data_IF_078455343664
#
_entry.id   IF_078455343664
#
_cell.length_a   1.000
_cell.length_b   1.000
_cell.length_c   1.000
_cell.angle_alpha   90.00
_cell.angle_beta   90.00
_cell.angle_gamma   90.00
#
_symmetry.space_group_name_H-M   'P 1'
#
loop_
_entity.id
_entity.type
_entity.pdbx_description
1 polymer ?
#
# COMPACT_ATOMS: atom_id res chain seq x y z
N UNK A 1 32.72 -27.78 -2.44
CA UNK A 1 33.02 -27.87 -1.06
C UNK A 1 31.53 -27.13 -0.58
N UNK A 2 31.64 -26.95 0.50
CA UNK A 2 29.93 -26.22 1.13
C UNK A 2 31.34 -25.49 2.08
N UNK A 3 31.00 -24.23 1.51
CA UNK A 3 31.52 -22.66 2.36
C UNK A 3 31.13 -22.88 3.56
N UNK A 4 31.29 -23.22 4.96
CA UNK A 4 30.37 -23.07 6.07
C UNK A 4 30.89 -21.65 6.42
N UNK A 5 29.92 -20.79 6.79
CA UNK A 5 30.17 -19.40 7.29
C UNK A 5 29.91 -19.63 8.61
N UNK A 6 30.52 -19.71 9.31
CA UNK A 6 30.65 -19.40 11.03
C UNK A 6 30.38 -17.70 11.22
N UNK A 7 30.31 -16.74 10.95
CA UNK A 7 30.03 -15.55 11.36
C UNK A 7 28.80 -15.26 12.13
N UNK A 8 28.48 -15.41 13.54
CA UNK A 8 27.05 -15.20 13.92
C UNK A 8 26.97 -13.76 13.91
N UNK A 9 26.86 -13.33 13.13
CA UNK A 9 25.85 -12.02 13.02
C UNK A 9 24.62 -12.03 13.66
N UNK A 10 25.22 -10.66 14.80
CA UNK A 10 23.86 -10.39 15.83
C UNK A 10 22.74 -9.74 15.18
N UNK A 11 21.34 -10.05 15.45
CA UNK A 11 20.50 -10.00 14.50
C UNK A 11 20.37 -8.18 15.16
N UNK A 12 20.79 -7.22 14.23
CA UNK A 12 20.42 -6.01 14.32
C UNK A 12 18.91 -6.51 13.57
N UNK A 13 17.86 -5.56 14.51
CA UNK A 13 16.45 -5.15 13.46
C UNK A 13 17.23 -4.74 12.29
N UNK A 14 16.27 -5.57 11.42
CA UNK A 14 16.36 -4.71 10.01
C UNK A 14 15.79 -3.77 10.09
N UNK A 15 15.04 -2.89 11.33
CA UNK A 15 14.46 -1.66 10.81
C UNK A 15 14.26 -1.54 12.44
N UNK A 16 14.67 -0.08 12.36
CA UNK A 16 14.82 0.72 13.62
C UNK A 16 13.65 0.25 14.15
N UNK A 17 13.50 0.38 15.76
CA UNK A 17 11.72 0.06 16.30
C UNK A 17 11.22 1.18 16.16
N UNK A 18 9.70 1.07 15.72
CA UNK A 18 9.08 2.24 15.25
C UNK A 18 9.13 3.40 17.14
N UNK A 19 8.85 4.62 16.83
CA UNK A 19 8.40 5.17 17.69
C UNK A 19 7.56 4.99 18.48
N UNK A 20 7.07 4.20 19.59
CA UNK A 20 6.00 3.78 20.28
C UNK A 20 4.51 4.90 19.20
N UNK A 21 3.89 4.32 19.08
CA UNK A 21 2.75 4.95 18.36
C UNK A 21 2.23 5.28 19.81
N UNK A 22 1.78 6.27 19.48
CA UNK A 22 0.40 6.84 20.68
C UNK A 22 -0.94 5.97 20.65
N UNK A 23 -1.37 5.87 21.76
CA UNK A 23 -2.49 5.07 21.42
C UNK A 23 -3.33 5.11 21.05
N UNK A 24 -3.19 4.42 19.78
CA UNK A 24 -4.52 4.41 18.73
C UNK A 24 -6.07 4.31 19.64
N UNK A 25 -6.74 5.43 18.99
CA UNK A 25 -8.07 5.79 19.11
C UNK A 25 -8.64 4.71 19.05
N UNK A 26 -9.39 3.99 19.80
CA UNK A 26 -10.34 2.38 19.40
C UNK A 26 -11.29 2.78 18.08
N UNK A 27 -11.43 2.71 17.56
CA UNK A 27 -12.75 3.01 16.44
C UNK A 27 -13.92 2.78 17.39
N UNK A 28 -14.35 4.02 16.61
CA UNK A 28 -16.09 4.03 17.59
C UNK A 28 -17.62 3.49 16.91
N UNK A 29 -17.93 2.91 17.58
CA UNK A 29 -19.06 1.79 16.83
C UNK A 29 -20.23 2.80 17.27
N UNK A 30 -21.32 2.88 16.89
CA UNK A 30 -22.67 3.32 17.16
C UNK A 30 -23.44 1.90 16.99
N UNK A 31 -24.29 1.88 18.18
CA UNK A 31 -25.29 0.66 17.99
C UNK A 31 -26.29 1.17 18.27
N UNK A 32 -27.43 1.44 16.99
CA UNK A 32 -28.85 1.49 16.91
C UNK A 32 -29.64 0.73 16.53
N UNK A 33 -30.71 0.45 18.22
CA UNK A 33 -31.74 -0.86 17.66
C UNK A 33 -32.57 0.32 19.08
N UNK A 34 -34.21 -0.22 19.03
CA UNK A 34 -35.29 0.49 19.92
C UNK A 34 -35.46 -0.39 20.85
N UNK A 35 -35.26 -2.24 20.69
CA UNK A 35 -35.16 -2.62 21.91
C UNK A 35 -33.56 -2.96 22.41
N UNK A 36 -34.10 -2.89 23.92
CA UNK A 36 -32.68 -2.87 24.81
C UNK A 36 -31.98 -4.15 24.79
N UNK A 37 -32.91 -5.26 24.29
CA UNK A 37 -32.01 -6.49 24.49
C UNK A 37 -30.48 -6.78 23.89
N UNK A 38 -31.37 -6.75 22.05
CA UNK A 38 -30.39 -6.79 21.11
C UNK A 38 -28.85 -5.51 21.27
N UNK A 39 -29.85 -4.32 21.72
CA UNK A 39 -29.06 -3.22 21.79
C UNK A 39 -27.63 -3.81 22.89
N UNK A 40 -28.19 -3.77 24.24
CA UNK A 40 -26.98 -4.53 25.11
C UNK A 40 -26.63 -5.51 24.61
N UNK A 41 -26.77 -6.37 23.80
CA UNK A 41 -25.88 -7.15 23.64
C UNK A 41 -25.05 -7.03 22.73
N UNK A 42 -25.28 -6.21 21.96
CA UNK A 42 -24.47 -5.77 20.81
C UNK A 42 -23.28 -5.05 21.25
N UNK A 43 -23.76 -4.17 21.86
CA UNK A 43 -22.90 -3.23 23.08
C UNK A 43 -21.59 -4.11 23.73
N UNK A 44 -21.92 -5.54 24.76
CA UNK A 44 -21.54 -5.98 25.17
C UNK A 44 -19.89 -6.94 24.46
N UNK A 45 -20.87 -7.24 23.22
CA UNK A 45 -19.97 -7.91 22.21
C UNK A 45 -18.47 -6.98 22.05
N UNK A 46 -19.02 -5.69 21.18
CA UNK A 46 -18.29 -5.13 21.05
C UNK A 46 -16.92 -3.86 21.85
N UNK A 47 -17.37 -3.86 23.21
CA UNK A 47 -17.15 -3.47 24.03
C UNK A 47 -15.85 -3.47 24.44
N UNK A 48 -14.99 -4.77 23.80
CA UNK A 48 -13.58 -5.53 24.54
C UNK A 48 -13.09 -5.12 23.51
N UNK A 49 -13.44 -4.45 22.24
CA UNK A 49 -12.50 -3.74 21.07
C UNK A 49 -12.35 -2.54 20.48
N UNK A 50 -13.90 -2.34 21.01
CA UNK A 50 -14.57 -0.95 20.15
C UNK A 50 -14.55 0.29 21.18
N UNK A 51 -14.89 1.41 20.86
CA UNK A 51 -15.27 2.56 21.56
C UNK A 51 -16.92 2.34 21.32
N UNK A 52 -17.84 2.13 22.12
CA UNK A 52 -19.51 1.88 21.86
C UNK A 52 -20.39 2.51 22.43
N UNK A 53 -20.92 3.35 21.06
CA UNK A 53 -22.23 4.22 21.86
C UNK A 53 -23.31 3.37 21.26
N UNK A 54 -24.67 4.29 22.06
CA UNK A 54 -25.44 3.37 22.13
C UNK A 54 -26.92 4.27 21.79
N UNK A 55 -27.95 4.06 20.77
CA UNK A 55 -28.85 4.94 20.64
C UNK A 55 -30.18 4.35 20.12
N UNK A 56 -31.30 4.89 20.57
CA UNK A 56 -32.79 4.27 20.60
C UNK A 56 -33.65 4.50 19.24
N UNK A 57 -32.88 5.46 18.52
CA UNK A 57 -33.76 5.68 17.64
C UNK A 57 -32.93 6.59 16.73
N UNK A 58 -33.55 6.10 15.76
CA UNK A 58 -32.79 7.16 14.29
C UNK A 58 -32.67 8.73 14.41
N UNK A 59 -32.91 9.11 15.46
CA UNK A 59 -32.94 10.75 15.80
C UNK A 59 -31.97 10.71 16.30
N UNK A 60 -31.90 10.09 17.83
CA UNK A 60 -30.80 10.14 18.52
C UNK A 60 -29.26 9.82 17.62
N UNK A 61 -29.55 8.75 16.69
CA UNK A 61 -28.51 8.53 16.26
C UNK A 61 -27.66 9.47 15.06
N UNK A 62 -28.23 10.17 15.10
CA UNK A 62 -27.87 11.34 14.40
C UNK A 62 -27.55 12.68 14.88
N UNK A 63 -28.07 12.76 15.65
CA UNK A 63 -27.35 13.59 16.94
C UNK A 63 -25.91 13.11 17.05
N UNK A 64 -26.16 12.53 17.10
CA UNK A 64 -24.16 11.54 18.10
C UNK A 64 -23.43 11.81 16.77
N UNK A 65 -23.78 11.25 15.35
CA UNK A 65 -23.07 11.22 14.27
C UNK A 65 -22.72 12.68 14.18
N UNK A 66 -23.38 14.09 14.63
CA UNK A 66 -23.25 15.22 14.29
C UNK A 66 -22.24 15.79 15.44
N UNK A 67 -22.67 14.94 16.15
CA UNK A 67 -21.60 15.90 17.55
C UNK A 67 -20.75 14.56 17.87
N UNK A 68 -19.88 13.57 17.38
CA UNK A 68 -19.22 12.76 17.43
C UNK A 68 -18.76 11.73 16.31
N UNK A 69 -17.32 11.72 16.28
CA UNK A 69 -16.98 10.98 14.97
C UNK A 69 -17.14 9.58 15.06
N UNK A 70 -17.98 8.94 14.09
CA UNK A 70 -18.90 7.34 14.18
C UNK A 70 -17.65 6.54 13.00
N UNK A 71 -16.92 5.76 13.24
CA UNK A 71 -16.28 5.16 12.53
C UNK A 71 -17.57 3.95 11.56
N UNK A 72 -18.65 3.18 12.57
CA UNK A 72 -19.11 2.52 12.22
C UNK A 72 -20.58 2.66 12.68
N UNK A 73 -22.19 2.53 11.82
CA UNK A 73 -22.91 2.58 12.70
C UNK A 73 -23.82 1.18 12.04
N UNK A 74 -24.42 0.44 13.08
CA UNK A 74 -25.34 -0.87 13.30
C UNK A 74 -26.62 -0.36 13.19
N UNK A 75 -27.23 -0.57 12.59
CA UNK A 75 -28.95 -0.09 12.32
C UNK A 75 -30.04 -1.08 12.30
N UNK A 76 -30.89 -1.13 13.15
CA UNK A 76 -31.94 -2.02 12.88
C UNK A 76 -32.58 -1.68 11.93
N UNK A 77 -33.57 -1.69 11.15
CA UNK A 77 -34.53 -1.43 10.10
C UNK A 77 -36.20 -0.95 11.46
N UNK A 78 -35.94 -2.11 11.64
CA UNK A 78 -37.48 -1.82 12.35
C UNK A 78 -37.70 -0.66 13.84
N UNK A 79 -37.43 0.39 13.37
CA UNK A 79 -37.67 1.00 14.60
C UNK A 79 -38.54 1.93 14.50
N UNK A 80 -39.32 2.90 15.54
CA UNK A 80 -40.63 3.55 15.98
C UNK A 80 -40.20 5.08 15.44
N UNK A 81 -40.88 5.76 14.72
CA UNK A 81 -40.51 7.24 13.74
C UNK A 81 -39.71 7.01 12.79
N UNK A 82 -38.02 7.52 13.31
CA UNK A 82 -37.19 7.32 12.02
C UNK A 82 -37.18 5.87 11.61
N UNK A 83 -37.14 5.68 10.56
CA UNK A 83 -37.03 4.18 10.19
C UNK A 83 -35.68 3.91 9.99
N UNK A 84 -35.24 2.38 9.84
CA UNK A 84 -33.54 2.43 9.43
C UNK A 84 -32.94 2.69 8.26
N UNK A 85 -34.05 2.53 7.60
CA UNK A 85 -33.93 3.01 5.86
C UNK A 85 -33.76 4.42 5.40
N UNK A 86 -34.55 5.27 6.46
CA UNK A 86 -34.72 6.93 6.74
C UNK A 86 -32.95 7.14 6.94
N UNK A 87 -32.49 6.83 8.02
CA UNK A 87 -31.40 6.92 8.42
C UNK A 87 -30.00 6.75 8.15
N UNK A 88 -30.51 5.00 7.44
CA UNK A 88 -29.07 4.73 6.39
C UNK A 88 -28.90 5.85 5.48
N UNK A 89 -30.10 6.49 4.49
CA UNK A 89 -29.74 7.39 3.58
C UNK A 89 -29.66 8.38 4.10
N UNK A 90 -29.64 9.01 4.93
CA UNK A 90 -29.48 10.28 5.71
C UNK A 90 -27.35 10.40 6.29
N UNK A 91 -27.69 9.20 6.76
CA UNK A 91 -26.24 8.29 7.45
C UNK A 91 -25.19 8.65 5.81
N UNK A 92 -25.68 7.82 4.75
CA UNK A 92 -24.99 8.51 3.51
C UNK A 92 -24.63 9.21 3.12
N UNK A 93 -26.01 10.62 2.74
CA UNK A 93 -25.53 11.66 2.45
C UNK A 93 -24.56 12.58 3.08
N UNK A 94 -24.83 12.36 4.68
CA UNK A 94 -24.14 13.52 5.88
C UNK A 94 -22.95 13.23 6.16
N UNK A 95 -22.76 11.78 6.01
CA UNK A 95 -21.65 10.75 6.66
C UNK A 95 -20.99 9.72 6.30
N UNK A 96 -20.78 10.29 4.56
CA UNK A 96 -20.44 9.14 3.41
C UNK A 96 -18.75 8.42 3.92
N UNK A 97 -18.40 8.75 4.69
CA UNK A 97 -17.09 7.72 5.61
C UNK A 97 -17.26 6.87 6.21
N UNK A 98 -18.22 6.97 7.05
CA UNK A 98 -19.10 6.03 7.60
C UNK A 98 -19.90 4.70 7.46
N UNK A 99 -19.25 3.73 7.93
CA UNK A 99 -19.64 2.54 7.55
C UNK A 99 -21.12 1.79 8.26
N UNK A 100 -21.91 1.33 7.29
CA UNK A 100 -23.44 0.55 7.97
C UNK A 100 -23.46 -0.37 7.79
N UNK A 101 -23.51 -1.31 8.85
CA UNK A 101 -24.59 -2.77 8.98
C UNK A 101 -25.73 -2.85 9.52
N UNK A 102 -26.50 -3.27 8.34
CA UNK A 102 -27.75 -3.64 9.28
C UNK A 102 -27.81 -5.02 9.79
N UNK A 103 -28.65 -4.87 11.31
CA UNK A 103 -28.59 -6.10 12.16
C UNK A 103 -30.38 -5.89 12.50
N UNK A 104 -31.26 -6.92 11.57
CA UNK A 104 -32.70 -6.97 11.70
C UNK A 104 -33.18 -8.51 12.07
N UNK A 105 -34.37 -8.20 13.03
CA UNK A 105 -34.89 -9.58 13.01
C UNK A 105 -36.04 -10.07 12.08
N UNK A 106 -35.86 -9.35 10.76
CA UNK A 106 -37.67 -9.34 9.93
C UNK A 106 -36.52 -8.80 8.09
N UNK A 107 -35.94 -9.40 7.81
CA UNK A 107 -35.29 -9.54 6.20
C UNK A 107 -36.06 -10.32 5.48
N UNK A 108 -36.78 -8.97 4.59
CA UNK A 108 -36.88 -10.35 3.43
C UNK A 108 -35.77 -10.19 2.15
N UNK A 109 -35.33 -10.39 1.51
CA UNK A 109 -35.11 -10.48 0.13
C UNK A 109 -34.84 -9.24 -0.82
N UNK A 110 -35.73 -8.80 -0.38
CA UNK A 110 -36.12 -7.51 -1.05
C UNK A 110 -35.27 -6.36 -0.28
N UNK A 111 -35.10 -6.03 1.37
CA UNK A 111 -34.45 -5.09 1.91
C UNK A 111 -33.20 -5.12 1.85
N UNK A 112 -32.64 -6.25 1.87
CA UNK A 112 -31.60 -6.77 1.63
C UNK A 112 -30.33 -6.05 0.44
N UNK A 113 -31.23 -6.51 -0.39
CA UNK A 113 -30.98 -6.32 -1.95
C UNK A 113 -31.16 -4.78 -1.84
N UNK A 114 -32.37 -4.00 -1.53
CA UNK A 114 -32.56 -2.46 -1.02
C UNK A 114 -31.20 -1.74 -0.38
N UNK A 115 -30.51 -2.44 0.84
CA UNK A 115 -29.90 -2.06 1.52
C UNK A 115 -28.42 -1.96 0.87
N UNK A 116 -28.18 -3.04 0.05
CA UNK A 116 -26.80 -3.07 -0.47
C UNK A 116 -26.77 -2.28 -2.06
N UNK A 117 -27.82 -1.95 -2.53
CA UNK A 117 -28.32 -0.83 -3.28
C UNK A 117 -28.14 0.69 -2.65
N UNK A 118 -27.95 1.06 -1.38
CA UNK A 118 -28.10 2.05 -0.97
C UNK A 118 -26.70 2.01 0.05
N UNK A 119 -25.27 1.14 -0.60
CA UNK A 119 -23.92 1.43 -0.28
C UNK A 119 -23.88 0.27 1.30
N UNK A 120 -24.42 0.06 1.88
CA UNK A 120 -24.57 -0.90 2.77
C UNK A 120 -22.74 -1.98 3.09
N UNK A 121 -22.20 -1.99 4.15
CA UNK A 121 -20.98 -2.67 4.44
C UNK A 121 -21.96 -4.70 4.02
N UNK A 122 -22.60 -4.86 5.21
CA UNK A 122 -23.23 -6.10 5.83
C UNK A 122 -24.72 -6.19 6.24
N UNK A 123 -25.19 -7.21 5.50
CA UNK A 123 -26.45 -7.46 6.29
C UNK A 123 -26.50 -8.81 7.26
N UNK A 124 -27.26 -8.67 8.65
CA UNK A 124 -26.86 -9.55 9.44
C UNK A 124 -28.74 -9.96 10.32
N UNK A 125 -29.04 -10.92 10.12
CA UNK A 125 -30.24 -10.92 11.01
C UNK A 125 -30.47 -11.31 12.33
N UNK A 126 -31.25 -10.95 13.24
CA UNK A 126 -31.84 -11.43 15.04
C UNK A 126 -32.17 -12.69 14.37
N UNK A 127 -31.71 -13.79 15.52
CA UNK A 127 -30.58 -13.81 16.01
C UNK A 127 -29.40 -13.91 15.38
N UNK A 128 -28.33 -13.02 16.28
CA UNK A 128 -26.75 -13.15 15.75
C UNK A 128 -25.99 -13.71 16.47
N UNK A 129 -25.20 -14.26 15.36
CA UNK A 129 -23.91 -15.17 16.09
C UNK A 129 -22.69 -13.85 16.70
N UNK A 130 -22.21 -13.80 17.29
CA UNK A 130 -21.49 -12.90 18.27
C UNK A 130 -20.01 -13.24 17.12
N UNK A 131 -19.81 -14.27 16.51
CA UNK A 131 -18.55 -14.35 15.59
C UNK A 131 -18.75 -13.71 14.33
N UNK A 132 -19.82 -13.72 13.78
CA UNK A 132 -20.39 -13.13 12.50
C UNK A 132 -20.58 -11.67 12.73
N UNK A 133 -20.74 -11.14 14.00
CA UNK A 133 -21.37 -9.42 14.16
C UNK A 133 -19.65 -9.08 14.11
N UNK A 134 -18.61 -9.94 15.29
CA UNK A 134 -17.57 -9.33 15.64
C UNK A 134 -16.67 -9.38 13.70
N UNK A 135 -16.73 -10.61 13.35
CA UNK A 135 -16.39 -10.78 11.72
C UNK A 135 -16.84 -9.24 11.07
N UNK A 136 -17.99 -8.91 11.10
CA UNK A 136 -18.25 -8.20 10.08
C UNK A 136 -18.21 -6.44 10.07
N UNK A 137 -18.13 -6.52 11.39
CA UNK A 137 -17.61 -5.08 12.26
C UNK A 137 -16.05 -5.04 12.14
N UNK A 138 -14.95 -5.84 11.89
CA UNK A 138 -13.88 -6.08 11.44
C UNK A 138 -13.32 -5.84 10.68
N UNK A 139 -14.37 -6.28 9.10
CA UNK A 139 -14.00 -5.90 7.51
C UNK A 139 -14.68 -4.81 7.54
N UNK A 140 -15.63 -4.38 8.20
CA UNK A 140 -16.07 -2.69 7.60
C UNK A 140 -15.10 -1.35 8.29
N UNK A 141 -14.74 -2.03 9.31
CA UNK A 141 -13.83 -0.71 9.69
C UNK A 141 -12.15 -0.81 8.96
N UNK A 142 -11.61 -2.09 8.54
CA UNK A 142 -10.67 -2.39 7.65
C UNK A 142 -10.75 -1.75 6.51
N UNK A 143 -12.09 -1.42 6.03
CA UNK A 143 -12.31 -0.90 4.48
C UNK A 143 -12.70 0.44 4.60
N UNK A 144 -12.83 0.73 5.93
CA UNK A 144 -13.10 2.19 6.33
C UNK A 144 -11.52 2.97 6.47
N UNK A 145 -10.85 2.00 6.91
CA UNK A 145 -9.45 2.31 6.93
C UNK A 145 -8.50 3.09 5.61
N UNK A 146 -8.78 1.39 4.92
CA UNK A 146 -8.47 1.90 3.71
C UNK A 146 -8.65 2.78 2.77
N UNK A 147 -9.88 2.75 2.95
CA UNK A 147 -10.11 4.01 2.12
C UNK A 147 -9.85 5.53 2.07
N UNK A 148 -9.89 5.72 4.01
CA UNK A 148 -9.51 7.14 4.31
C UNK A 148 -8.19 7.05 4.18
N UNK A 149 -7.30 6.17 4.42
CA UNK A 149 -5.62 6.55 3.93
C UNK A 149 -5.18 6.78 2.29
N UNK A 150 -6.45 5.94 1.52
CA UNK A 150 -6.19 6.09 -0.22
C UNK A 150 -6.73 7.23 -0.37
N UNK A 151 -8.13 8.31 0.57
CA UNK A 151 -8.62 9.20 0.23
C UNK A 151 -7.26 10.58 0.68
N UNK A 152 -6.33 10.12 1.69
CA UNK A 152 -5.51 11.15 2.40
C UNK A 152 -4.29 11.00 1.12
N UNK A 153 -3.88 9.97 0.68
CA UNK A 153 -2.98 9.91 -0.55
C UNK A 153 -3.14 10.47 -1.35
N UNK A 154 -4.39 10.57 -1.71
CA UNK A 154 -4.94 11.51 -3.25
C UNK A 154 -4.37 12.61 -3.28
N UNK A 155 -5.05 13.37 -1.62
CA UNK A 155 -5.15 14.71 -1.25
C UNK A 155 -3.78 15.59 -1.24
N UNK A 156 -2.83 14.30 -0.58
CA UNK A 156 -0.99 14.60 -0.93
C UNK A 156 -0.83 14.44 -2.49
N UNK A 157 -0.87 13.87 -3.10
CA UNK A 157 -0.69 14.04 -4.63
C UNK A 157 -1.59 15.10 -4.64
N UNK A 158 -2.52 15.35 -4.82
CA UNK A 158 -2.71 16.80 -5.30
C UNK A 158 -2.20 17.85 -4.54
N UNK A 159 -2.13 18.12 -3.66
CA UNK A 159 -0.94 19.20 -2.46
C UNK A 159 0.74 19.16 -3.31
N UNK A 160 0.94 18.00 -3.80
CA UNK A 160 2.31 18.27 -4.25
C UNK A 160 2.16 18.55 -5.94
N UNK A 161 1.13 18.60 -6.30
CA UNK A 161 0.81 18.70 -7.68
C UNK A 161 0.38 20.65 -7.64
N UNK A 162 0.63 21.17 -6.55
CA UNK A 162 0.54 22.54 -6.32
C UNK A 162 -1.26 22.94 -6.90
N UNK A 163 -2.19 21.85 -6.97
CA UNK A 163 -3.39 21.61 -7.36
C UNK A 163 -4.36 21.37 -6.48
N UNK A 164 -5.87 22.40 -6.06
CA UNK A 164 -6.64 21.75 -5.24
C UNK A 164 -7.58 21.41 -5.93
N UNK A 165 -7.90 20.05 -6.29
CA UNK A 165 -8.39 19.32 -7.23
C UNK A 165 -8.89 18.38 -6.28
N UNK A 166 -10.34 17.58 -7.12
CA UNK A 166 -10.82 16.42 -7.38
C UNK A 166 -9.98 15.18 -7.75
N UNK A 167 -10.01 13.74 -6.37
CA UNK A 167 -8.95 12.72 -7.00
C UNK A 167 -8.88 12.09 -8.21
N UNK A 168 -10.47 12.52 -9.02
CA UNK A 168 -10.77 11.53 -10.13
C UNK A 168 -9.51 13.10 -11.26
N UNK A 169 -9.74 13.97 -11.41
CA UNK A 169 -9.07 14.79 -12.45
C UNK A 169 -7.53 14.69 -12.11
N UNK A 170 -6.95 14.50 -10.76
CA UNK A 170 -5.61 14.00 -10.43
C UNK A 170 -4.63 13.08 -11.38
N UNK A 171 -5.64 11.90 -11.62
CA UNK A 171 -5.23 10.40 -11.95
C UNK A 171 -5.53 10.79 -13.54
N UNK A 172 -6.50 11.62 -13.70
CA UNK A 172 -6.66 11.94 -15.66
C UNK A 172 -5.39 13.00 -15.83
N UNK A 173 -5.16 13.68 -15.27
CA UNK A 173 -3.72 14.33 -15.00
C UNK A 173 -2.31 13.82 -15.42
N UNK A 174 -2.28 12.52 -14.82
CA UNK A 174 -1.44 11.59 -14.18
C UNK A 174 -1.39 10.66 -15.50
N UNK A 175 -1.92 10.55 -16.71
CA UNK A 175 -2.30 9.65 -17.70
C UNK A 175 -2.30 8.16 -17.33
N UNK A 176 -3.05 8.37 -15.79
CA UNK A 176 -3.74 6.95 -15.84
C UNK A 176 -4.36 6.47 -16.91
N UNK A 177 -4.17 4.99 -16.78
CA UNK A 177 -4.48 4.10 -17.76
C UNK A 177 -6.03 3.96 -17.49
N UNK A 178 -7.31 3.71 -18.28
CA UNK A 178 -8.62 3.32 -17.80
C UNK A 178 -8.77 2.24 -16.65
N UNK A 179 -7.51 1.34 -16.68
CA UNK A 179 -7.55 0.57 -15.80
C UNK A 179 -7.28 0.96 -14.64
N UNK A 180 -6.73 1.42 -14.66
CA UNK A 180 -6.05 2.54 -12.99
C UNK A 180 -6.97 3.65 -12.56
N UNK A 181 -7.69 4.23 -13.33
CA UNK A 181 -9.12 5.06 -12.90
C UNK A 181 -10.08 3.71 -13.02
N UNK A 182 -10.17 2.70 -13.51
CA UNK A 182 -11.33 1.79 -12.96
C UNK A 182 -11.19 1.36 -11.62
N UNK A 183 -9.59 0.96 -11.28
CA UNK A 183 -9.80 0.32 -9.94
C UNK A 183 -9.19 1.20 -8.78
N UNK A 184 -9.30 2.31 -9.14
CA UNK A 184 -9.30 3.52 -8.14
C UNK A 184 -10.96 3.56 -7.70
N UNK A 185 -11.81 4.13 -8.78
CA UNK A 185 -13.01 4.21 -8.79
C UNK A 185 -13.85 2.77 -7.70
N UNK A 186 -12.94 1.59 -8.22
CA UNK A 186 -13.41 0.12 -7.64
C UNK A 186 -13.09 0.40 -6.10
N UNK A 187 -12.07 0.93 -5.87
CA UNK A 187 -11.19 1.29 -4.38
C UNK A 187 -12.20 1.98 -3.66
N UNK A 188 -12.63 3.08 -4.15
CA UNK A 188 -13.70 4.19 -3.49
C UNK A 188 -15.21 4.37 -3.77
N UNK A 189 -15.34 3.40 -4.35
CA UNK A 189 -17.08 3.35 -4.57
C UNK A 189 -17.67 1.60 -4.36
N UNK A 190 -16.80 0.95 -4.26
CA UNK A 190 -17.54 -0.90 -4.07
C UNK A 190 -18.31 -0.69 -2.92
N UNK A 191 -19.53 -1.38 -2.96
CA UNK A 191 -20.39 -1.55 -2.13
C UNK A 191 -19.82 -2.86 -1.88
N UNK A 192 -20.55 -2.88 -0.36
CA UNK A 192 -20.42 -4.53 0.07
C UNK A 192 -20.65 -5.87 -0.74
N UNK A 193 -20.21 -6.26 -0.98
CA UNK A 193 -20.40 -7.91 -1.62
C UNK A 193 -21.46 -8.42 -0.98
N UNK A 194 -22.69 -9.14 -1.23
CA UNK A 194 -23.50 -9.80 -0.71
C UNK A 194 -23.23 -10.72 -0.07
N UNK A 195 -24.45 -11.59 0.45
CA UNK A 195 -23.85 -12.80 1.23
C UNK A 195 -23.44 -14.50 0.99
N UNK A 196 -23.39 -14.18 -0.66
CA UNK A 196 -23.35 -15.59 -1.39
C UNK A 196 -21.77 -15.77 -1.72
N UNK A 197 -20.88 -15.01 -1.33
CA UNK A 197 -19.22 -14.74 -1.60
C UNK A 197 -18.81 -15.75 -0.41
N UNK A 198 -18.86 -16.36 0.45
CA UNK A 198 -18.86 -17.53 0.98
C UNK A 198 -17.47 -18.04 0.88
N UNK A 199 -16.81 -18.24 -0.33
CA UNK A 199 -15.91 -18.74 -1.22
C UNK A 199 -15.50 -17.81 -2.77
N UNK A 200 -15.31 -16.59 -2.77
CA UNK A 200 -14.39 -15.47 -3.34
C UNK A 200 -13.68 -15.08 -2.55
N UNK A 201 -12.73 -14.56 -2.85
CA UNK A 201 -11.70 -13.67 -1.85
C UNK A 201 -12.31 -12.38 -2.09
N UNK A 202 -13.13 -12.54 -0.55
CA UNK A 202 -12.79 -11.28 0.06
C UNK A 202 -11.69 -10.20 -0.04
N UNK A 203 -11.76 -9.51 -1.36
CA UNK A 203 -10.80 -8.53 -1.70
C UNK A 203 -11.02 -7.35 -2.26
N UNK A 204 -11.09 -6.81 -2.53
CA UNK A 204 -11.17 -5.15 -3.41
C UNK A 204 -9.74 -5.41 -3.89
N UNK A 205 -8.99 -4.76 -4.41
CA UNK A 205 -7.73 -4.51 -4.93
C UNK A 205 -7.24 -4.14 -3.67
N UNK A 206 -5.85 -5.12 -3.24
CA UNK A 206 -5.00 -4.47 -2.19
C UNK A 206 -4.86 -3.01 -2.24
N UNK A 207 -4.75 -2.36 -1.56
CA UNK A 207 -4.01 -0.94 -1.42
C UNK A 207 -2.40 -1.27 -2.31
N UNK A 208 -1.97 -2.33 -2.10
CA UNK A 208 -0.74 -2.68 -3.12
C UNK A 208 -0.94 -2.52 -4.04
N UNK A 209 -2.06 -3.32 -5.02
CA UNK A 209 -1.82 -3.37 -6.21
C UNK A 209 -2.59 -2.21 -6.75
N UNK A 210 -2.98 -1.47 -5.97
CA UNK A 210 -2.71 -0.20 -6.59
C UNK A 210 -1.80 0.93 -6.87
N UNK A 211 -1.29 0.61 -5.62
CA UNK A 211 0.03 1.03 -5.60
C UNK A 211 0.62 1.02 -6.73
N UNK A 212 1.01 -0.76 -7.18
CA UNK A 212 1.90 -0.69 -8.44
C UNK A 212 1.28 -0.63 -9.60
N UNK A 213 -0.12 -0.10 -9.54
CA UNK A 213 -0.40 0.23 -10.93
C UNK A 213 -0.55 1.71 -10.92
N UNK A 214 -0.30 2.41 -9.74
CA UNK A 214 0.62 3.90 -9.77
C UNK A 214 1.33 3.79 -10.33
N UNK A 215 2.59 3.40 -9.83
CA UNK A 215 4.07 3.43 -10.21
C UNK A 215 4.12 3.33 -11.33
N UNK A 216 3.56 1.99 -11.94
CA UNK A 216 3.40 2.22 -13.20
C UNK A 216 2.80 2.90 -14.53
N UNK A 217 1.85 3.83 -13.82
CA UNK A 217 1.18 4.78 -14.52
C UNK A 217 2.06 5.91 -14.42
N UNK A 218 2.64 6.53 -13.43
CA UNK A 218 3.77 7.27 -12.97
C UNK A 218 5.13 6.81 -14.13
N UNK A 219 5.98 6.18 -14.39
CA UNK A 219 6.52 5.24 -15.21
C UNK A 219 6.20 5.79 -16.47
N UNK A 220 5.10 5.15 -16.71
CA UNK A 220 4.56 5.53 -18.22
C UNK A 220 5.01 7.09 -18.61
N UNK A 221 5.28 7.49 -18.10
CA UNK A 221 4.85 9.87 -18.22
C UNK A 221 6.94 9.75 -19.13
N UNK A 222 7.60 8.48 -18.41
CA UNK A 222 9.26 8.46 -19.13
C UNK A 222 9.10 7.52 -19.93
N UNK A 223 9.40 7.42 -20.83
CA UNK A 223 9.10 6.39 -22.12
C UNK A 223 10.17 5.52 -22.16
N UNK A 224 11.42 5.55 -21.12
CA UNK A 224 12.78 4.85 -21.22
C UNK A 224 11.94 3.94 -19.76
N UNK A 225 11.48 4.32 -19.29
CA UNK A 225 11.39 3.73 -17.78
C UNK A 225 10.27 2.26 -17.26
N UNK A 226 9.62 1.93 -18.83
CA UNK A 226 9.03 0.79 -18.62
C UNK A 226 9.12 0.32 -18.18
N UNK A 227 8.75 -1.06 -16.80
CA UNK A 227 9.07 -1.69 -16.45
C UNK A 227 10.02 -2.25 -15.26
N UNK A 228 10.70 -0.69 -15.68
CA UNK A 228 12.03 -0.61 -14.28
C UNK A 228 11.90 -1.00 -13.24
N UNK A 229 10.50 -0.79 -12.28
CA UNK A 229 9.64 -1.01 -10.63
C UNK A 229 9.65 -2.56 -10.63
N UNK A 230 9.50 -3.12 -11.65
CA UNK A 230 9.17 -4.54 -11.77
C UNK A 230 10.61 -4.96 -11.78
N UNK A 231 11.37 -4.59 -12.47
CA UNK A 231 12.95 -5.00 -12.76
C UNK A 231 13.53 -4.84 -11.41
N UNK A 232 13.72 -3.86 -10.76
CA UNK A 232 14.15 -3.43 -9.46
C UNK A 232 13.30 -4.24 -8.59
N UNK A 233 12.50 -4.18 -8.03
CA UNK A 233 11.65 -5.06 -7.47
C UNK A 233 12.29 -6.80 -7.53
N UNK A 234 12.03 -7.12 -8.56
CA UNK A 234 12.45 -8.55 -8.51
C UNK A 234 14.34 -8.09 -8.40
N UNK A 235 15.04 -7.69 -8.74
CA UNK A 235 16.47 -8.11 -8.52
C UNK A 235 16.57 -7.76 -7.07
N UNK A 236 15.81 -6.79 -6.72
CA UNK A 236 15.57 -6.48 -4.72
C UNK A 236 15.26 -7.81 -3.99
N UNK A 237 14.08 -8.44 -4.48
CA UNK A 237 13.77 -9.83 -3.98
C UNK A 237 15.02 -11.16 -4.05
N UNK A 238 15.77 -10.78 -5.42
CA UNK A 238 16.90 -12.14 -5.04
C UNK A 238 17.93 -11.47 -4.27
N UNK A 239 18.03 -10.87 -3.87
CA UNK A 239 19.54 -9.86 -2.93
C UNK A 239 18.82 -10.33 -1.95
N UNK A 240 17.39 -10.14 -1.06
CA UNK A 240 16.79 -9.75 -0.18
C UNK A 240 16.94 -11.19 -0.02
N UNK A 241 16.80 -12.29 -0.98
CA UNK A 241 16.79 -13.68 -0.72
C UNK A 241 18.22 -14.21 0.06
N UNK A 242 18.94 -13.75 -0.87
CA UNK A 242 20.34 -14.13 -0.58
C UNK A 242 20.96 -13.74 0.70
N UNK A 243 20.47 -12.81 0.97
CA UNK A 243 20.66 -12.19 2.55
C UNK A 243 20.16 -12.92 3.74
N UNK A 244 19.30 -13.88 3.53
CA UNK A 244 18.25 -14.73 4.23
C UNK A 244 17.38 -14.09 4.93
N UNK A 245 16.37 -12.45 4.50
CA UNK A 245 15.69 -11.99 5.06
C UNK A 245 14.48 -12.58 5.34
N UNK A 246 13.60 -12.55 6.30
CA UNK A 246 12.33 -13.28 6.00
C UNK A 246 11.35 -13.04 5.31
N UNK A 247 10.42 -13.49 5.18
CA UNK A 247 9.39 -13.62 4.04
C UNK A 247 8.52 -11.95 4.12
N UNK A 248 8.33 -11.56 5.20
CA UNK A 248 8.02 -10.20 5.80
C UNK A 248 8.83 -9.29 5.50
N UNK A 249 10.34 -9.46 5.45
CA UNK A 249 10.68 -8.53 5.19
C UNK A 249 11.21 -8.22 3.95
N UNK A 250 10.89 -9.06 2.95
CA UNK A 250 11.17 -9.27 1.78
C UNK A 250 10.28 -8.96 1.18
N UNK A 251 9.06 -8.87 1.32
CA UNK A 251 8.03 -8.17 0.93
C UNK A 251 7.79 -6.81 1.25
N UNK A 252 8.54 -6.26 2.31
CA UNK A 252 8.18 -5.16 2.49
C UNK A 252 9.53 -4.16 1.65
N UNK A 253 10.84 -4.80 1.89
CA UNK A 253 11.75 -4.55 0.56
C UNK A 253 11.36 -4.41 -0.82
N UNK A 254 10.34 -5.28 -1.30
CA UNK A 254 10.07 -5.23 -2.78
C UNK A 254 9.11 -4.57 -2.67
N UNK A 255 7.98 -3.98 -1.68
CA UNK A 255 7.01 -3.11 -2.00
C UNK A 255 7.95 -1.75 -2.00
N UNK A 256 8.97 -1.36 -1.57
CA UNK A 256 9.46 -0.56 -1.44
C UNK A 256 10.22 -0.09 -2.72
N UNK A 257 10.98 -1.03 -3.06
CA UNK A 257 11.05 -0.87 -4.38
C UNK A 257 10.64 -0.80 -5.74
N UNK A 258 9.49 -1.10 -5.59
CA UNK A 258 8.07 -1.05 -6.44
C UNK A 258 7.42 0.58 -6.32
N UNK A 259 7.61 1.13 -5.39
CA UNK A 259 7.51 2.59 -5.34
C UNK A 259 8.46 3.76 -4.83
N UNK A 260 9.88 3.15 -5.22
CA UNK A 260 11.13 3.98 -5.06
C UNK A 260 11.30 5.64 -6.11
N UNK A 261 10.47 5.17 -6.74
CA UNK A 261 9.82 6.43 -7.78
C UNK A 261 8.58 7.12 -7.77
N UNK A 262 7.92 6.55 -7.24
CA UNK A 262 6.35 7.27 -6.95
C UNK A 262 6.48 8.67 -6.55
N UNK A 263 7.43 9.72 -5.90
CA UNK A 263 7.59 10.90 -5.86
C UNK A 263 8.26 11.60 -6.88
N UNK A 264 8.28 11.07 -8.41
CA UNK A 264 8.55 11.38 -9.37
C UNK A 264 7.22 12.03 -10.24
N UNK A 265 6.17 11.84 -9.15
CA UNK A 265 4.45 12.38 -9.66
C UNK A 265 4.59 14.22 -9.65
N UNK A 266 5.57 14.61 -8.69
CA UNK A 266 5.97 15.78 -8.33
C UNK A 266 7.03 16.48 -9.26
N UNK A 267 7.57 15.88 -10.13
CA UNK A 267 8.54 16.29 -11.11
C UNK A 267 7.37 17.15 -12.21
N UNK A 268 8.15 18.26 -12.64
CA UNK A 268 7.35 19.11 -13.73
C UNK A 268 7.68 18.04 -14.87
N UNK A 269 6.86 17.93 -15.92
CA UNK A 269 6.83 17.19 -17.04
C UNK A 269 7.89 17.03 -18.50
N UNK A 270 8.27 18.44 -18.40
CA UNK A 270 9.61 18.72 -19.12
C UNK A 270 10.99 17.72 -18.74
N UNK A 271 11.56 17.71 -17.07
CA UNK A 271 12.15 16.78 -16.37
C UNK A 271 12.00 15.57 -17.18
N UNK A 272 10.88 15.04 -16.90
CA UNK A 272 10.45 13.44 -17.59
C UNK A 272 10.66 13.13 -18.70
N UNK A 273 10.39 14.03 -19.31
CA UNK A 273 10.79 13.97 -20.91
C UNK A 273 12.11 14.00 -21.49
N UNK A 274 12.48 14.21 -20.59
CA UNK A 274 13.84 14.83 -20.92
C UNK A 274 14.42 16.43 -21.87
N UNK A 275 13.56 17.02 -21.57
CA UNK A 275 14.13 18.57 -22.12
C UNK A 275 14.97 18.80 -21.49
N UNK A 276 15.79 19.82 -22.13
CA UNK A 276 17.16 20.44 -21.51
C UNK A 276 16.63 21.39 -20.88
N UNK A 277 16.76 21.01 -19.49
CA UNK A 277 16.62 22.64 -18.48
C UNK A 277 17.91 22.38 -17.86
N UNK A 278 18.05 23.96 -17.72
CA UNK A 278 19.73 24.20 -16.48
C UNK A 278 19.85 23.05 -15.65
N UNK A 279 20.98 22.79 -15.79
CA UNK A 279 21.68 21.59 -14.93
C UNK A 279 21.41 21.44 -13.17
N UNK A 280 21.10 22.65 -12.73
CA UNK A 280 20.79 23.28 -11.17
C UNK A 280 19.21 22.75 -11.43
N UNK A 281 18.64 23.07 -12.06
CA UNK A 281 17.06 22.66 -11.96
C UNK A 281 16.32 21.31 -12.00
N UNK A 282 16.79 20.39 -13.34
CA UNK A 282 16.81 19.28 -13.42
C UNK A 282 17.84 18.63 -11.82
N UNK A 283 18.75 19.20 -11.31
CA UNK A 283 19.02 18.19 -10.44
C UNK A 283 18.27 18.49 -9.21
N UNK A 284 17.90 19.47 -8.52
CA UNK A 284 17.14 20.19 -7.95
C UNK A 284 15.62 19.28 -8.15
N UNK A 285 15.59 19.05 -9.54
CA UNK A 285 13.75 18.41 -9.33
C UNK A 285 13.65 16.42 -9.09
N UNK A 286 14.96 16.64 -9.58
CA UNK A 286 15.56 14.85 -9.09
C UNK A 286 15.84 14.56 -7.85
N UNK A 287 16.69 15.40 -6.88
CA UNK A 287 16.88 15.12 -5.71
C UNK A 287 15.41 15.43 -5.03
N UNK A 288 14.43 15.88 -4.98
CA UNK A 288 13.36 16.55 -4.13
C UNK A 288 12.44 14.96 -4.02
N UNK A 289 12.49 13.88 -5.09
CA UNK A 289 11.40 12.66 -5.70
C UNK A 289 11.43 11.98 -4.34
N UNK A 290 12.56 11.83 -3.80
CA UNK A 290 12.91 10.64 -2.69
C UNK A 290 11.90 11.13 -1.78
N UNK A 291 12.23 12.44 -0.95
CA UNK A 291 11.38 13.13 -0.05
C UNK A 291 10.10 13.32 -0.15
N UNK A 292 9.42 13.56 -1.86
CA UNK A 292 8.34 13.25 -1.71
C UNK A 292 7.91 12.35 -1.76
N UNK A 293 8.34 10.89 -2.14
CA UNK A 293 8.06 9.96 -1.73
C UNK A 293 7.66 9.37 -1.37
N UNK A 294 8.50 9.63 -0.21
CA UNK A 294 8.31 9.37 1.99
C UNK A 294 7.15 10.32 2.28
N UNK A 295 6.52 11.32 1.85
CA UNK A 295 5.56 12.14 2.17
C UNK A 295 4.11 11.41 1.51
N UNK A 296 4.09 10.77 0.32
CA UNK A 296 2.72 10.08 -0.24
C UNK A 296 2.79 9.10 0.36
N UNK A 297 3.64 8.71 0.67
CA UNK A 297 3.36 6.98 1.38
C UNK A 297 2.79 7.11 2.92
N UNK A 298 3.52 8.06 3.79
CA UNK A 298 3.11 8.21 4.98
C UNK A 298 1.63 8.18 5.35
N UNK A 299 0.51 8.53 4.67
CA UNK A 299 -0.73 8.65 4.64
C UNK A 299 -1.02 7.10 4.74
N UNK A 300 -0.67 6.65 3.84
CA UNK A 300 -1.22 5.09 3.73
C UNK A 300 -1.26 4.58 4.51
N UNK A 301 0.09 4.49 5.79
CA UNK A 301 0.04 3.54 6.93
C UNK A 301 0.82 2.25 6.56
N UNK A 302 1.84 2.22 5.19
CA UNK A 302 2.47 1.50 5.08
C UNK A 302 3.73 1.38 5.86
N UNK A 303 3.72 0.28 6.52
CA UNK A 303 5.23 -0.23 7.62
C UNK A 303 5.50 1.29 7.76
N UNK A 304 6.00 1.68 8.95
CA UNK A 304 7.34 3.16 8.54
C UNK A 304 8.05 2.93 7.98
N UNK A 305 8.72 1.87 8.21
CA UNK A 305 10.34 1.59 7.14
C UNK A 305 10.14 1.38 6.09
N UNK A 306 8.91 1.41 4.80
CA UNK A 306 8.75 1.66 3.80
C UNK A 306 8.71 3.13 3.00
N UNK A 307 8.12 3.89 3.31
CA UNK A 307 8.33 5.57 3.43
C UNK A 307 9.73 5.83 3.88
N UNK A 308 10.52 5.31 4.88
CA UNK A 308 12.02 5.59 5.25
C UNK A 308 12.66 5.28 4.01
N UNK A 309 12.46 3.73 3.51
CA UNK A 309 12.93 3.07 2.66
C UNK A 309 13.43 3.92 1.65
N UNK A 310 11.85 4.52 0.86
CA UNK A 310 12.17 5.07 -0.07
C UNK A 310 12.31 6.76 -0.28
N UNK A 311 12.64 7.06 1.27
CA UNK A 311 13.15 8.62 1.35
C UNK A 311 14.61 8.42 0.80
N UNK A 312 15.59 7.41 1.68
CA UNK A 312 16.87 6.88 1.79
C UNK A 312 17.88 6.32 0.36
N UNK A 313 16.74 5.62 -0.67
CA UNK A 313 17.60 4.96 -1.89
C UNK A 313 18.46 5.53 -2.73
N UNK A 314 19.03 6.91 -2.90
CA UNK A 314 19.68 7.39 -3.22
C UNK A 314 20.50 8.01 -2.45
N UNK A 315 20.79 7.63 -0.91
CA UNK A 315 22.26 7.86 0.02
C UNK A 315 23.29 6.94 -0.16
N UNK A 316 24.80 7.30 -0.86
CA UNK A 316 25.60 6.76 -0.66
C UNK A 316 26.38 6.15 0.71
N UNK A 317 27.24 5.23 0.50
CA UNK A 317 27.28 4.65 1.30
C UNK A 317 29.04 5.52 2.14
N UNK A 318 29.52 6.54 1.34
CA UNK A 318 30.49 7.56 1.25
C UNK A 318 29.48 8.61 2.08
N UNK A 319 28.20 8.70 2.13
CA UNK A 319 27.56 9.74 2.88
C UNK A 319 27.65 11.05 1.80
N UNK A 320 27.79 11.09 0.36
CA UNK A 320 27.74 11.97 -0.64
C UNK A 320 26.49 12.21 -1.23
N UNK A 321 25.24 11.26 -0.71
CA UNK A 321 24.16 10.85 -1.20
C UNK A 321 22.95 11.97 -0.43
N UNK A 322 21.85 11.52 -0.85
CA UNK A 322 21.02 13.03 -0.31
C UNK A 322 19.49 11.63 -0.11
N UNK A 323 18.77 12.66 0.44
CA UNK A 323 18.37 13.76 0.55
C UNK A 323 18.98 14.16 2.47
N UNK A 324 19.46 13.17 2.98
CA UNK A 324 20.05 13.21 4.36
C UNK A 324 21.18 13.58 4.77
N UNK A 325 22.09 12.89 3.81
CA UNK A 325 23.66 12.45 3.80
C UNK A 325 23.91 11.28 4.84
N UNK A 326 23.05 10.44 4.87
CA UNK A 326 23.84 9.10 5.87
C UNK A 326 25.05 8.32 5.20
N UNK A 327 25.65 7.45 5.84
CA UNK A 327 26.63 6.97 5.02
C UNK A 327 26.76 5.53 6.08
N UNK A 328 27.32 4.50 5.50
CA UNK A 328 27.44 3.22 5.82
C UNK A 328 26.33 2.97 6.17
N UNK A 329 26.17 2.28 7.48
CA UNK A 329 25.08 1.10 7.84
C UNK A 329 24.10 1.80 8.61
N UNK A 330 24.46 3.50 8.74
CA UNK A 330 23.24 4.82 8.98
C UNK A 330 21.98 4.26 8.05
N UNK A 331 22.32 3.89 6.69
CA UNK A 331 21.36 3.96 5.63
C UNK A 331 20.62 2.86 5.92
N UNK A 332 18.81 2.74 5.79
CA UNK A 332 18.09 1.69 6.03
C UNK A 332 18.99 0.24 4.61
N UNK A 333 19.00 -0.86 5.46
CA UNK A 333 19.65 -2.01 4.69
C UNK A 333 18.68 -2.12 3.01
N UNK A 334 17.22 -2.02 3.66
CA UNK A 334 16.53 -2.24 2.22
C UNK A 334 16.88 -1.01 1.09
N UNK A 335 17.19 0.25 1.55
CA UNK A 335 17.40 1.37 0.81
C UNK A 335 18.95 1.30 0.08
N UNK A 336 19.88 0.68 0.84
CA UNK A 336 21.34 0.38 0.00
C UNK A 336 20.75 -1.03 -1.18
N UNK A 337 20.36 -2.28 -0.72
CA UNK A 337 19.79 -2.82 -1.46
C UNK A 337 19.38 -2.33 -2.81
N UNK A 338 18.16 -1.80 -2.93
CA UNK A 338 17.70 -0.90 -3.69
C UNK A 338 18.36 0.01 -4.89
N UNK A 339 19.02 0.48 -4.07
CA UNK A 339 20.55 1.45 -4.64
C UNK A 339 21.04 0.45 -5.97
N UNK A 340 21.56 -0.38 -5.35
CA UNK A 340 22.35 -1.60 -6.23
C UNK A 340 21.74 -1.96 -7.35
N UNK A 341 20.20 -2.17 -7.13
CA UNK A 341 19.44 -2.64 -7.82
C UNK A 341 18.49 -1.92 -9.05
N UNK A 342 18.70 -0.59 -8.06
CA UNK A 342 18.28 0.40 -9.61
C UNK A 342 19.55 0.69 -10.61
N UNK A 343 20.54 0.99 -9.80
CA UNK A 343 21.55 1.22 -10.82
C UNK A 343 22.56 0.01 -11.58
N UNK A 344 22.00 -0.76 -11.38
CA UNK A 344 22.21 -2.18 -12.42
C UNK A 344 20.94 -2.12 -14.00
N UNK A 345 20.02 -2.04 -13.03
CA UNK A 345 18.55 -1.63 -14.20
C UNK A 345 19.11 -0.36 -14.84
N UNK A 346 19.42 0.90 -14.08
CA UNK A 346 19.78 1.88 -14.66
C UNK A 346 21.04 1.52 -16.13
N UNK A 347 21.68 0.54 -15.82
CA UNK A 347 22.89 0.94 -16.76
C UNK A 347 22.43 -0.20 -17.94
N UNK A 348 21.96 -1.12 -17.39
CA UNK A 348 21.57 -2.32 -18.46
C UNK A 348 20.48 -2.11 -19.23
N UNK A 349 19.29 -1.29 -19.35
CA UNK A 349 18.19 -0.63 -20.34
C UNK A 349 18.77 0.40 -20.85
N UNK A 350 18.36 -0.02 -22.67
CA UNK A 350 18.17 1.36 -22.98
C UNK A 350 17.84 2.89 -22.67
N UNK A 351 18.36 4.00 -23.06
CA UNK A 351 18.06 4.80 -22.78
C UNK A 351 18.58 6.07 -24.09
N UNK A 352 17.27 7.25 -24.37
CA UNK A 352 17.57 7.78 -25.50
C UNK A 352 19.35 8.15 -25.68
N UNK A 353 20.12 8.39 -24.68
CA UNK A 353 21.17 9.27 -24.94
C UNK A 353 22.43 8.30 -24.46
N UNK A 354 22.34 7.23 -24.46
CA UNK A 354 22.96 6.21 -23.96
C UNK A 354 22.56 4.59 -24.42
N UNK A 355 23.27 3.79 -24.78
CA UNK A 355 23.39 2.19 -25.21
C UNK A 355 23.51 1.91 -23.44
N UNK A 356 22.43 0.54 -23.68
CA UNK A 356 22.91 -0.40 -22.54
C UNK A 356 24.16 -0.59 -22.73
N UNK A 357 24.69 -1.11 -21.35
CA UNK A 357 25.63 -1.64 -21.17
C UNK A 357 25.56 -2.94 -20.78
N UNK A 358 26.78 -3.73 -21.41
CA UNK A 358 26.27 -4.74 -20.56
C UNK A 358 26.53 -5.42 -19.40
N UNK A 359 26.22 -6.45 -19.13
CA UNK A 359 25.87 -6.76 -17.51
C UNK A 359 27.48 -7.15 -17.01
N UNK A 360 28.57 -7.36 -17.94
CA UNK A 360 30.06 -7.24 -17.12
C UNK A 360 30.32 -5.89 -17.04
N UNK A 361 29.86 -5.13 -17.93
CA UNK A 361 30.49 -3.94 -17.70
C UNK A 361 29.65 -2.95 -16.37
N UNK A 362 27.92 -3.32 -16.38
CA UNK A 362 27.44 -2.64 -15.30
C UNK A 362 28.26 -3.50 -13.59
N UNK A 363 28.68 -4.60 -13.42
CA UNK A 363 29.31 -5.21 -12.53
C UNK A 363 30.50 -4.60 -12.33
N UNK A 364 31.20 -4.48 -13.05
CA UNK A 364 32.58 -3.66 -13.33
C UNK A 364 31.80 -2.34 -12.78
N UNK A 365 31.61 -1.37 -13.00
CA UNK A 365 31.02 -0.44 -12.64
C UNK A 365 30.22 -0.04 -11.19
N UNK A 366 29.34 -1.24 -10.52
CA UNK A 366 29.30 -1.48 -9.42
C UNK A 366 30.23 -1.74 -8.17
N UNK A 367 31.52 -2.60 -8.80
CA UNK A 367 32.46 -3.02 -8.10
C UNK A 367 33.63 -1.78 -7.63
N UNK A 368 33.64 -0.59 -8.98
CA UNK A 368 34.44 0.50 -8.81
C UNK A 368 33.80 1.54 -7.76
N UNK A 369 32.54 1.58 -7.69
CA UNK A 369 31.93 2.23 -6.86
C UNK A 369 31.35 1.50 -5.54
N UNK A 370 32.24 0.31 -5.12
CA UNK A 370 32.19 -0.16 -4.09
C UNK A 370 32.72 0.53 -2.65
N UNK A 371 32.17 0.77 -1.32
CA UNK A 371 32.97 1.28 -0.33
C UNK A 371 32.47 3.04 -0.59
N UNK A 372 32.02 3.83 -1.74
CA UNK A 372 31.89 4.94 -2.65
C UNK A 372 30.12 4.85 -2.31
N UNK A 373 29.65 4.80 -3.39
CA UNK A 373 28.40 4.81 -3.95
C UNK A 373 27.90 3.34 -3.22
N UNK A 374 28.15 2.33 -3.11
CA UNK A 374 27.60 1.17 -3.03
C UNK A 374 28.21 0.42 -1.68
N UNK A 375 27.30 -0.63 -0.66
CA UNK A 375 27.68 -1.05 0.10
C UNK A 375 28.11 -2.30 -0.52
N UNK A 376 29.85 -2.63 -0.32
CA UNK A 376 30.64 -3.12 -0.75
C UNK A 376 30.27 -5.02 -0.70
N UNK A 377 29.90 -4.93 0.41
CA UNK A 377 29.14 -6.60 0.92
C UNK A 377 28.21 -7.24 -0.05
N UNK A 378 26.75 -5.97 -0.38
CA UNK A 378 26.46 -6.32 -1.19
C UNK A 378 26.64 -6.04 -2.52
N UNK A 379 27.34 -5.40 -2.81
CA UNK A 379 28.03 -5.83 -4.07
C UNK A 379 28.47 -7.32 -4.48
N UNK A 380 29.32 -7.62 -3.72
CA UNK A 380 29.48 -9.05 -3.92
C UNK A 380 28.68 -9.85 -3.89
N UNK A 381 27.58 -9.67 -2.94
CA UNK A 381 26.26 -11.08 -3.31
C UNK A 381 25.78 -10.80 -4.79
N UNK A 382 25.59 -9.30 -5.12
CA UNK A 382 24.75 -9.08 -6.03
C UNK A 382 25.16 -9.50 -7.17
N UNK A 383 26.85 -9.26 -7.56
CA UNK A 383 27.44 -10.19 -7.84
C UNK A 383 27.36 -11.28 -8.68
N UNK A 384 27.79 -12.27 -7.13
CA UNK A 384 27.44 -13.28 -7.47
C UNK A 384 26.01 -13.91 -7.97
N UNK A 385 25.00 -13.58 -7.71
CA UNK A 385 23.69 -13.53 -8.37
C UNK A 385 23.77 -13.42 -9.79
N UNK A 386 23.97 -12.19 -10.12
CA UNK A 386 24.30 -12.06 -11.57
C UNK A 386 25.44 -13.11 -12.19
N UNK A 387 26.08 -13.57 -12.18
CA UNK A 387 26.86 -14.52 -12.72
C UNK A 387 26.30 -16.16 -12.74
N UNK A 388 25.58 -16.36 -11.17
CA UNK A 388 25.15 -17.54 -11.67
C UNK A 388 23.66 -17.63 -12.48
N UNK A 389 23.25 -16.85 -12.97
CA UNK A 389 21.99 -16.22 -14.02
C UNK A 389 21.12 -16.15 -13.52
N UNK A 390 21.01 -15.98 -11.76
CA UNK A 390 19.68 -16.05 -11.20
C UNK A 390 18.45 -14.60 -11.80
N UNK A 391 19.24 -13.33 -12.35
CA UNK A 391 18.47 -12.60 -12.53
C UNK A 391 18.27 -12.85 -14.13
N UNK A 392 18.05 -13.83 -14.72
CA UNK A 392 18.12 -13.89 -16.01
C UNK A 392 16.74 -13.87 -16.79
N UNK A 393 15.52 -14.23 -15.65
CA UNK A 393 14.21 -14.45 -15.50
C UNK A 393 13.39 -12.96 -16.42
N UNK A 394 14.17 -11.86 -15.99
CA UNK A 394 13.71 -10.69 -16.75
C UNK A 394 13.67 -10.73 -18.13
N UNK A 395 13.07 -10.48 -18.65
CA UNK A 395 12.78 -10.36 -20.20
C UNK A 395 13.53 -8.70 -20.27
N UNK A 396 13.92 -8.69 -21.69
CA UNK A 396 14.23 -7.31 -22.20
C UNK A 396 12.60 -6.33 -21.98
N UNK A 397 11.67 -7.12 -22.21
CA UNK A 397 10.36 -6.17 -22.42
C UNK A 397 9.61 -5.55 -21.16
N UNK A 398 10.43 -6.22 -19.80
CA UNK A 398 9.65 -5.95 -18.74
C UNK A 398 8.77 -7.16 -17.81
N UNK A 399 8.24 -7.72 -19.05
CA UNK A 399 7.93 -8.96 -18.85
C UNK A 399 8.20 -10.02 -18.01
N UNK A 400 8.24 -10.61 -16.71
CA UNK A 400 8.47 -11.89 -16.25
C UNK A 400 8.00 -12.66 -17.20
N UNK A 401 8.89 -14.02 -17.69
CA UNK A 401 8.83 -15.06 -18.30
C UNK A 401 7.85 -15.42 -17.18
N UNK A 402 6.89 -16.26 -17.36
CA UNK A 402 6.16 -16.82 -16.07
C UNK A 402 7.25 -18.35 -16.08
N UNK A 403 8.42 -18.23 -14.96
CA UNK A 403 8.83 -19.58 -15.24
C UNK A 403 7.57 -20.51 -13.93
N UNK A 404 6.76 -21.17 -14.91
CA UNK A 404 6.21 -21.94 -14.18
C UNK A 404 7.05 -23.59 -13.86
N UNK A 405 6.94 -23.85 -12.08
CA UNK A 405 7.95 -24.83 -12.27
C UNK A 405 8.94 -24.87 -11.46
N UNK A 406 9.14 -24.25 -10.06
CA UNK A 406 10.10 -24.41 -8.91
C UNK A 406 9.63 -24.75 -7.65
N UNK A 407 8.51 -24.43 -7.42
CA UNK A 407 7.89 -24.27 -6.02
C UNK A 407 6.97 -25.51 -6.08
N UNK A 408 7.34 -26.60 -6.53
CA UNK A 408 6.37 -27.85 -6.13
C UNK A 408 7.19 -29.26 -5.72
N UNK A 409 8.53 -29.46 -5.50
CA UNK A 409 9.13 -30.71 -5.24
C UNK A 409 9.95 -30.49 -4.06
N UNK A 410 9.76 -29.93 -3.22
CA UNK A 410 10.29 -30.30 -1.42
C UNK A 410 9.34 -30.48 -0.69
N UNK A 411 8.29 -30.54 -0.95
CA UNK A 411 6.87 -31.05 0.20
C UNK A 411 6.67 -32.25 0.14
N UNK A 412 7.03 -33.36 -0.04
CA UNK A 412 6.71 -35.16 -0.50
C UNK A 412 7.91 -35.41 0.03
N UNK A 413 8.20 -35.58 1.34
CA UNK A 413 9.03 -36.77 1.66
C UNK A 413 9.14 -36.61 3.48
N UNK A 414 8.05 -36.71 4.41
CA UNK A 414 8.09 -37.15 5.44
C UNK A 414 6.73 -37.72 6.06
N UNK A 415 6.37 -38.66 6.05
CA UNK A 415 5.56 -39.66 6.73
C UNK A 415 5.73 -40.32 7.56
#
# INVERSE_FOLDING_TARGET
MPFAFTGGMASESFIPSSPSLEPTERARVLVVDDERGPRESLRMILSGSYDVVTAESGAEALDLLRTTSIDLVTVDLNMPGMKGDELMRTVRAEFPQTEIIIITGCGSIETAVDGIRHGVFDYLTKPFDVVQVSASVERALERRQSRSRMIAFLEEISRVLGRNRDAELVLDELGASSIAQQRLRQVLEEPAIGPEAGNARAGGPSTTEFLEVLAETIESRDLFMRGHARRVAYYTDLLAAALCLSREERRNVRTAAFLHDIGKVGAPPDVLQGVVLPEAERLNSVKTHASIGERLLLPLGLDAPIAQVVRHHHERFDGEGYPDGLSGEAIPLASRIIGICDAFDAMTCERPYRRARTRDEALIELRSEAGQQFDPQLVGIFHELVISGATDAVSEAGTLTEVDGVASQHDRGAA
#
